data_IF_830638271292
#
_entry.id   IF_830638271292
#
_cell.length_a   1.000
_cell.length_b   1.000
_cell.length_c   1.000
_cell.angle_alpha   90.00
_cell.angle_beta   90.00
_cell.angle_gamma   90.00
#
_symmetry.space_group_name_H-M   'P 1'
#
loop_
_entity.id
_entity.type
_entity.pdbx_description
1 polymer ?
#
# COMPACT_ATOMS: atom_id res chain seq x y z
N UNK A 1 -0.14 40.87 -41.65
CA UNK A 1 0.27 39.68 -41.09
C UNK A 1 -0.63 38.57 -41.41
N UNK A 2 -0.17 37.40 -41.89
CA UNK A 2 -0.80 36.40 -42.51
C UNK A 2 -0.60 35.76 -41.47
N UNK A 3 -1.32 34.81 -41.02
CA UNK A 3 -0.99 33.99 -39.78
C UNK A 3 -1.49 32.64 -40.86
N UNK A 4 -0.74 31.84 -41.79
CA UNK A 4 -1.40 30.31 -42.86
C UNK A 4 0.15 29.95 -42.12
N UNK A 5 -0.22 29.26 -40.95
CA UNK A 5 0.36 27.92 -40.17
C UNK A 5 -0.50 27.41 -39.03
N UNK A 6 -1.70 27.16 -39.58
CA UNK A 6 -2.85 26.07 -38.24
C UNK A 6 -1.89 24.62 -39.10
N UNK A 7 -1.51 24.51 -38.84
CA UNK A 7 -1.06 22.78 -39.09
C UNK A 7 -2.19 21.75 -39.67
N UNK A 8 -2.50 21.11 -40.71
CA UNK A 8 -2.96 20.28 -41.14
C UNK A 8 -3.56 19.31 -39.86
N UNK A 9 -2.57 18.84 -39.68
CA UNK A 9 -2.55 17.96 -38.23
C UNK A 9 -3.19 17.80 -36.90
N UNK A 10 -3.69 19.17 -36.84
CA UNK A 10 -4.71 19.38 -36.19
C UNK A 10 -6.02 19.00 -36.50
N UNK A 11 -6.65 18.99 -37.88
CA UNK A 11 -7.88 18.68 -38.54
C UNK A 11 -8.05 17.42 -38.60
N UNK A 12 -7.20 16.59 -38.66
CA UNK A 12 -6.21 15.27 -39.47
C UNK A 12 -6.78 13.93 -37.67
N UNK A 13 -6.23 14.50 -36.77
CA UNK A 13 -5.23 13.18 -35.82
C UNK A 13 -6.98 12.54 -35.32
N UNK A 14 -7.86 12.76 -35.57
CA UNK A 14 -9.14 12.76 -34.88
C UNK A 14 -9.59 11.00 -35.33
N UNK A 15 -9.02 10.83 -36.53
CA UNK A 15 -9.74 9.59 -37.05
C UNK A 15 -8.37 8.62 -37.14
N UNK A 16 -7.50 8.52 -36.94
CA UNK A 16 -6.48 7.08 -36.64
C UNK A 16 -6.33 6.43 -35.43
N UNK A 17 -6.97 5.64 -35.25
CA UNK A 17 -7.07 4.19 -34.23
C UNK A 17 -5.51 3.89 -34.28
N UNK A 18 -4.57 4.63 -34.43
CA UNK A 18 -3.25 4.47 -34.10
C UNK A 18 -2.99 3.75 -32.82
N UNK A 19 -2.26 2.52 -32.82
CA UNK A 19 -1.69 1.72 -31.43
C UNK A 19 -0.53 2.72 -30.94
N UNK A 20 -0.23 2.90 -29.59
CA UNK A 20 0.91 3.92 -28.66
C UNK A 20 1.54 2.62 -27.86
N UNK A 21 2.96 2.90 -27.85
CA UNK A 21 3.25 2.22 -26.60
C UNK A 21 2.72 3.03 -24.98
N UNK A 22 1.78 1.99 -24.42
CA UNK A 22 0.64 2.33 -23.53
C UNK A 22 1.99 2.01 -21.65
N UNK A 23 1.46 2.17 -20.65
CA UNK A 23 1.56 2.22 -19.42
C UNK A 23 0.44 1.55 -18.67
N UNK A 24 0.77 1.09 -17.42
CA UNK A 24 -0.47 0.71 -16.84
C UNK A 24 0.13 0.93 -15.22
N UNK A 25 0.09 2.14 -14.75
CA UNK A 25 0.44 2.70 -13.52
C UNK A 25 -0.40 2.14 -12.28
N UNK A 26 0.44 1.83 -11.43
CA UNK A 26 -0.38 1.64 -9.87
C UNK A 26 -0.26 2.64 -8.79
N UNK A 27 -1.46 2.52 -7.95
CA UNK A 27 -1.03 3.22 -6.91
C UNK A 27 -1.81 3.06 -5.84
N UNK A 28 -1.32 2.31 -4.80
CA UNK A 28 -2.47 1.63 -3.54
C UNK A 28 -2.24 2.86 -2.69
N UNK A 29 -3.62 3.26 -1.97
CA UNK A 29 -3.84 3.44 -0.80
C UNK A 29 -4.35 2.73 0.25
N UNK A 30 -3.48 2.80 1.11
CA UNK A 30 -3.58 1.91 2.23
C UNK A 30 -4.98 2.29 3.32
N UNK A 31 -5.65 1.69 3.24
CA UNK A 31 -6.88 2.14 4.00
C UNK A 31 -7.26 0.83 5.10
N UNK A 32 -7.76 1.18 6.18
CA UNK A 32 -8.36 0.03 7.65
C UNK A 32 -9.33 -1.13 6.79
N UNK A 33 -10.11 0.19 6.29
CA UNK A 33 -11.65 -1.05 5.80
C UNK A 33 -11.75 -0.94 4.17
N UNK A 34 -11.29 0.00 3.51
CA UNK A 34 -11.63 0.10 2.03
C UNK A 34 -10.29 0.46 1.58
N UNK A 35 -8.83 -0.62 0.91
CA UNK A 35 -8.15 -0.16 0.96
C UNK A 35 -8.26 -0.08 -1.25
N UNK A 36 -7.38 1.21 -1.47
CA UNK A 36 -7.82 1.30 -2.97
C UNK A 36 -7.22 1.18 -3.71
N UNK A 37 -7.04 0.30 -4.81
CA UNK A 37 -5.69 0.88 -6.20
C UNK A 37 -6.32 1.75 -7.18
N UNK A 38 -5.72 2.96 -6.92
CA UNK A 38 -5.90 3.32 -8.30
C UNK A 38 -4.74 2.89 -9.87
N UNK A 39 -5.52 2.98 -10.53
CA UNK A 39 -4.90 2.08 -11.80
C UNK A 39 -5.33 3.61 -12.96
N UNK A 40 -3.64 3.46 -14.13
CA UNK A 40 -4.05 4.62 -14.69
C UNK A 40 -3.47 3.63 -15.70
N UNK A 41 -3.72 4.23 -17.25
CA UNK A 41 -3.87 3.76 -18.32
C UNK A 41 -3.28 4.86 -19.46
N UNK A 42 -1.87 5.14 -19.28
CA UNK A 42 -1.25 6.22 -19.93
C UNK A 42 -0.66 6.37 -20.97
N UNK A 43 -0.32 6.65 -21.83
CA UNK A 43 1.30 6.55 -23.09
C UNK A 43 2.13 6.56 -22.11
N UNK A 44 3.61 5.81 -23.01
CA UNK A 44 4.57 5.62 -22.00
C UNK A 44 5.38 6.70 -22.29
N UNK A 45 5.35 7.60 -22.65
CA UNK A 45 6.10 9.15 -23.07
C UNK A 45 5.62 10.21 -21.95
N UNK A 46 4.50 9.70 -20.72
CA UNK A 46 4.15 10.44 -19.76
C UNK A 46 5.05 10.10 -18.28
N UNK A 47 5.67 10.97 -17.64
CA UNK A 47 6.73 10.53 -16.87
C UNK A 47 6.10 10.28 -15.46
N UNK A 48 6.15 9.08 -15.15
CA UNK A 48 5.47 8.18 -13.44
C UNK A 48 5.78 9.17 -12.48
N UNK A 49 6.96 10.16 -12.17
CA UNK A 49 7.79 11.37 -11.56
C UNK A 49 6.34 12.32 -11.48
N UNK A 50 5.56 12.38 -12.72
CA UNK A 50 4.64 13.68 -13.04
C UNK A 50 3.14 13.15 -12.46
N UNK A 51 3.07 11.77 -12.49
CA UNK A 51 1.49 11.36 -12.32
C UNK A 51 1.61 10.78 -10.64
N UNK A 52 2.98 10.55 -9.73
CA UNK A 52 3.42 10.36 -8.39
C UNK A 52 2.85 11.49 -7.31
N UNK A 53 3.59 12.70 -8.27
CA UNK A 53 3.34 13.91 -7.62
C UNK A 53 1.77 14.30 -7.37
N UNK A 54 0.88 13.91 -8.25
CA UNK A 54 -0.87 14.10 -7.62
C UNK A 54 -1.48 12.70 -6.75
N UNK A 55 -0.51 11.58 -6.80
CA UNK A 55 -0.74 10.56 -5.89
C UNK A 55 0.00 10.49 -4.35
N UNK A 56 0.29 12.00 -3.48
CA UNK A 56 0.76 11.95 -2.28
C UNK A 56 0.21 11.17 -1.35
N UNK A 57 -0.95 10.68 -1.45
CA UNK A 57 -1.69 9.78 -0.56
C UNK A 57 -1.50 8.23 -0.56
N UNK A 58 -0.77 7.94 -1.91
CA UNK A 58 -0.81 6.75 -2.48
C UNK A 58 0.56 6.35 -2.68
N UNK A 59 1.05 4.48 -2.40
CA UNK A 59 2.32 4.14 -2.53
C UNK A 59 2.26 4.12 -4.43
N UNK A 60 3.00 4.34 -4.95
CA UNK A 60 3.36 3.55 -6.23
C UNK A 60 3.58 2.08 -5.94
N UNK A 61 3.11 1.03 -6.88
CA UNK A 61 3.70 -0.26 -6.91
C UNK A 61 4.21 -0.22 -8.43
N UNK A 62 6.02 -0.55 -8.36
CA UNK A 62 6.62 -0.81 -9.27
C UNK A 62 6.90 -1.98 -9.97
N UNK A 63 6.36 -2.18 -11.28
CA UNK A 63 5.86 -3.69 -11.66
C UNK A 63 6.05 -3.22 -13.32
N UNK A 64 6.43 -4.64 -14.17
CA UNK A 64 6.23 -4.31 -15.30
C UNK A 64 5.29 -3.39 -16.48
N UNK A 65 5.01 -2.19 -16.82
CA UNK A 65 3.58 -1.79 -16.54
C UNK A 65 3.49 -1.59 -18.06
N UNK A 66 4.11 -1.80 -19.22
CA UNK A 66 4.01 -1.72 -20.23
C UNK A 66 3.40 -2.70 -21.15
N UNK A 67 2.69 -2.01 -22.05
CA UNK A 67 1.44 -2.64 -23.09
C UNK A 67 1.06 -1.74 -24.47
N UNK A 68 0.47 -2.35 -25.09
CA UNK A 68 -0.11 -1.62 -26.17
C UNK A 68 -1.38 -1.31 -26.22
N UNK A 69 -1.90 0.44 -26.48
CA UNK A 69 -3.14 0.83 -26.19
C UNK A 69 -3.66 1.35 -27.18
N UNK A 70 -4.79 1.15 -27.82
CA UNK A 70 -5.45 1.78 -28.64
C UNK A 70 -5.70 3.23 -28.43
N UNK A 71 -5.48 4.15 -29.18
CA UNK A 71 -6.75 5.35 -28.98
C UNK A 71 -8.21 5.45 -29.41
N UNK A 72 -8.90 5.62 -28.81
CA UNK A 72 -10.11 5.56 -28.63
C UNK A 72 -10.93 4.15 -28.33
N UNK A 73 -9.92 3.34 -28.45
CA UNK A 73 -10.65 1.83 -27.68
C UNK A 73 -10.86 1.80 -26.55
N UNK A 74 -11.96 1.03 -26.29
CA UNK A 74 -12.54 0.68 -24.78
C UNK A 74 -11.87 0.09 -24.19
N UNK A 75 -11.54 0.05 -23.22
CA UNK A 75 -11.12 -0.66 -22.02
C UNK A 75 -11.35 -1.47 -20.96
N UNK A 76 -11.50 -2.33 -20.68
CA UNK A 76 -12.05 -3.22 -19.40
C UNK A 76 -10.85 -3.76 -18.24
N UNK A 77 -11.03 -3.23 -16.76
CA UNK A 77 -10.43 -4.17 -16.26
C UNK A 77 -10.97 -5.16 -15.43
N UNK A 78 -10.22 -6.49 -14.78
CA UNK A 78 -10.99 -7.36 -14.15
C UNK A 78 -9.90 -8.13 -13.25
N UNK A 79 -10.18 -8.68 -11.97
CA UNK A 79 -9.45 -8.95 -10.74
C UNK A 79 -10.20 -10.26 -11.13
N UNK A 80 -9.48 -11.33 -10.41
CA UNK A 80 -9.79 -12.55 -9.89
C UNK A 80 -10.88 -12.58 -8.92
N UNK A 81 -10.39 -12.07 -7.78
CA UNK A 81 -11.38 -11.76 -6.88
C UNK A 81 -12.81 -10.65 -6.87
N UNK A 82 -13.17 -10.47 -8.66
CA UNK A 82 -14.30 -9.67 -8.69
C UNK A 82 -15.69 -9.70 -7.94
N UNK A 83 -16.16 -10.99 -7.09
CA UNK A 83 -17.08 -11.16 -6.08
C UNK A 83 -16.54 -10.10 -4.57
N UNK A 84 -15.72 -9.50 -4.50
CA UNK A 84 -15.70 -9.00 -2.87
C UNK A 84 -14.67 -7.82 -3.50
N UNK A 85 -13.92 -7.61 -4.66
CA UNK A 85 -13.18 -6.25 -5.11
C UNK A 85 -14.44 -5.63 -6.05
N UNK A 86 -14.91 -4.00 -5.86
CA UNK A 86 -15.93 -3.65 -6.58
C UNK A 86 -14.86 -2.71 -7.55
N UNK A 87 -14.86 -2.73 -8.97
CA UNK A 87 -14.24 -1.77 -10.52
C UNK A 87 -14.72 -1.06 -10.17
N UNK A 88 -14.33 0.40 -10.45
CA UNK A 88 -14.92 1.77 -11.27
C UNK A 88 -14.25 2.49 -12.14
N UNK A 89 -14.58 2.86 -13.26
CA UNK A 89 -15.64 2.52 -13.79
C UNK A 89 -15.84 0.75 -14.59
N UNK A 90 -16.62 0.44 -15.27
CA UNK A 90 -16.93 -0.81 -15.48
C UNK A 90 -15.67 -1.27 -16.64
N UNK A 91 -16.23 0.00 -17.72
CA UNK A 91 -15.29 0.01 -18.81
C UNK A 91 -14.93 1.63 -18.87
N UNK A 92 -13.92 1.91 -19.62
CA UNK A 92 -13.43 3.42 -19.99
C UNK A 92 -12.56 3.15 -21.41
N UNK A 93 -13.17 4.50 -22.14
CA UNK A 93 -12.63 4.95 -23.05
C UNK A 93 -10.98 5.41 -23.28
N UNK A 94 -10.08 5.04 -23.96
CA UNK A 94 -8.25 5.38 -23.54
C UNK A 94 -8.17 6.21 -24.52
N UNK A 95 -8.07 7.42 -23.69
CA UNK A 95 -7.28 8.94 -24.23
C UNK A 95 -5.80 9.00 -24.47
N UNK A 96 -5.20 9.23 -25.91
CA UNK A 96 -3.72 9.79 -25.38
C UNK A 96 -3.79 11.31 -24.16
N UNK A 97 -4.05 11.16 -23.22
CA UNK A 97 -3.72 12.03 -22.29
C UNK A 97 -2.44 11.83 -21.62
N UNK A 98 -1.54 13.57 -21.60
CA UNK A 98 -0.56 14.01 -21.90
C UNK A 98 -0.44 14.83 -20.76
N UNK A 99 -1.67 14.97 -19.71
CA UNK A 99 -1.55 15.94 -18.40
C UNK A 99 -1.94 17.28 -18.87
N UNK A 100 -2.19 18.49 -17.26
CA UNK A 100 -1.37 17.69 -16.42
C UNK A 100 -2.34 17.06 -15.06
N UNK A 101 -3.13 16.52 -15.72
CA UNK A 101 -4.02 16.19 -14.75
C UNK A 101 -4.66 14.81 -15.21
N UNK A 102 -3.73 13.84 -14.39
CA UNK A 102 -3.34 12.58 -14.51
C UNK A 102 -4.97 11.81 -13.69
N UNK A 103 -5.68 11.95 -13.98
CA UNK A 103 -7.13 11.20 -13.37
C UNK A 103 -6.93 9.63 -13.43
N UNK A 104 -6.94 9.04 -12.15
CA UNK A 104 -7.06 7.34 -12.35
C UNK A 104 -8.11 7.12 -13.62
N UNK A 105 -7.95 6.27 -13.98
CA UNK A 105 -8.85 5.10 -15.63
C UNK A 105 -9.67 4.37 -14.69
N UNK A 106 -8.74 3.60 -13.83
CA UNK A 106 -9.99 2.59 -12.88
C UNK A 106 -9.92 2.74 -11.34
N UNK A 107 -10.99 2.52 -10.42
CA UNK A 107 -10.43 2.24 -9.17
C UNK A 107 -10.62 1.16 -9.32
N UNK A 108 -10.26 0.37 -7.89
CA UNK A 108 -10.33 -1.08 -7.65
C UNK A 108 -10.31 -0.73 -6.05
N UNK A 109 -11.54 -1.13 -5.57
CA UNK A 109 -12.10 -0.70 -4.12
C UNK A 109 -11.73 -2.56 -3.68
N UNK A 110 -10.78 -2.55 -2.88
CA UNK A 110 -10.42 -3.85 -2.66
C UNK A 110 -11.06 -4.33 -1.29
N UNK A 111 -11.52 -5.62 -1.02
CA UNK A 111 -11.57 -6.17 0.94
C UNK A 111 -10.27 -5.81 1.28
N UNK A 112 -10.62 -5.47 2.92
CA UNK A 112 -10.37 -5.87 3.67
C UNK A 112 -8.74 -6.51 4.31
N UNK A 113 -7.71 -6.76 3.84
CA UNK A 113 -6.67 -7.50 4.62
C UNK A 113 -6.38 -8.65 3.03
N UNK A 114 -7.28 -8.11 1.98
CA UNK A 114 -6.28 -8.44 0.16
C UNK A 114 -4.96 -8.48 0.57
N UNK A 115 -3.93 -9.47 0.24
CA UNK A 115 -2.79 -9.42 0.02
C UNK A 115 -2.19 -9.40 -1.22
N UNK A 116 -2.94 -9.96 -2.16
CA UNK A 116 -2.33 -9.36 -3.68
C UNK A 116 -3.48 -9.68 -4.30
N UNK A 117 -3.68 -9.44 -5.91
CA UNK A 117 -4.81 -9.54 -6.98
C UNK A 117 -4.22 -9.33 -8.22
N UNK A 118 -4.89 -10.11 -8.92
CA UNK A 118 -4.31 -10.21 -10.37
C UNK A 118 -5.37 -9.25 -11.12
N UNK A 119 -4.67 -8.82 -12.00
CA UNK A 119 -5.11 -7.76 -12.27
C UNK A 119 -4.87 -7.82 -13.93
N UNK A 120 -6.44 -7.55 -15.00
CA UNK A 120 -6.21 -8.33 -16.72
C UNK A 120 -6.83 -6.93 -17.05
N UNK A 121 -6.08 -6.46 -17.97
CA UNK A 121 -6.44 -5.35 -18.85
C UNK A 121 -6.97 -6.13 -20.17
N UNK A 122 -8.39 -5.83 -20.80
CA UNK A 122 -8.86 -6.31 -21.96
C UNK A 122 -9.18 -5.19 -22.67
N UNK A 123 -9.35 -5.39 -24.08
CA UNK A 123 -9.83 -4.55 -24.86
C UNK A 123 -11.11 -5.40 -25.64
N UNK A 124 -11.90 -4.56 -25.81
CA UNK A 124 -12.77 -5.02 -26.84
C UNK A 124 -12.73 -6.16 -27.27
N UNK A 125 -13.90 -7.71 -27.21
CA UNK A 125 -13.58 -9.00 -27.90
C UNK A 125 -12.83 -9.72 -26.63
N UNK A 126 -12.53 -9.20 -25.40
CA UNK A 126 -12.24 -9.97 -24.63
C UNK A 126 -10.43 -10.40 -24.50
N UNK A 127 -9.86 -9.46 -25.16
CA UNK A 127 -8.37 -9.68 -25.84
C UNK A 127 -7.61 -9.60 -24.70
N UNK A 128 -6.90 -10.03 -24.48
CA UNK A 128 -5.53 -9.73 -23.29
C UNK A 128 -4.51 -8.81 -23.30
N UNK A 129 -4.58 -7.46 -22.81
CA UNK A 129 -3.56 -6.96 -23.57
C UNK A 129 -2.22 -6.29 -22.02
N UNK A 130 -2.81 -7.36 -21.01
CA UNK A 130 -1.91 -6.92 -20.10
C UNK A 130 -2.51 -7.54 -18.77
N UNK A 131 -1.83 -8.59 -18.02
CA UNK A 131 -1.89 -9.19 -17.01
C UNK A 131 -0.64 -9.12 -15.96
N UNK A 132 -1.17 -8.58 -14.42
CA UNK A 132 -0.20 -9.09 -13.49
C UNK A 132 -0.79 -9.66 -12.52
N UNK A 133 0.09 -10.24 -11.86
CA UNK A 133 0.02 -10.56 -10.19
C UNK A 133 0.51 -9.32 -9.47
N UNK A 134 -0.15 -8.46 -8.74
CA UNK A 134 -0.49 -6.83 -8.06
C UNK A 134 -0.37 -7.58 -6.14
N UNK A 135 1.05 -7.69 -5.85
CA UNK A 135 0.59 -7.65 -4.52
C UNK A 135 0.45 -6.11 -4.21
N UNK A 136 -0.01 -6.10 -2.85
CA UNK A 136 -1.28 -5.20 -2.15
C UNK A 136 -0.66 -5.03 -0.67
N UNK A 137 -0.54 -5.85 0.14
CA UNK A 137 0.52 -5.84 1.23
C UNK A 137 1.72 -5.95 1.11
N UNK A 138 2.73 -5.00 1.51
CA UNK A 138 3.98 -4.91 1.71
C UNK A 138 4.46 -6.40 2.03
N UNK A 139 4.73 -7.05 1.29
CA UNK A 139 5.22 -8.33 1.51
C UNK A 139 6.72 -8.09 0.77
N UNK A 140 7.67 -7.20 1.08
CA UNK A 140 8.79 -7.18 1.12
C UNK A 140 9.53 -6.22 -0.13
N UNK A 141 10.26 -5.23 0.06
CA UNK A 141 11.48 -4.74 -0.37
C UNK A 141 12.23 -4.35 0.82
N UNK A 142 13.27 -5.31 0.95
CA UNK A 142 14.50 -5.50 1.31
C UNK A 142 15.56 -3.43 0.83
N UNK A 143 15.24 -2.83 1.92
CA UNK A 143 15.94 -1.78 2.03
C UNK A 143 16.07 -1.85 3.65
N UNK A 144 15.89 -2.70 4.19
CA UNK A 144 16.06 -2.51 5.72
C UNK A 144 15.08 -2.55 6.79
N UNK A 145 13.74 -2.27 6.48
CA UNK A 145 12.96 -1.59 7.62
C UNK A 145 11.80 -2.59 8.29
N UNK A 146 11.05 -2.84 7.53
CA UNK A 146 9.56 -3.27 7.73
C UNK A 146 9.58 -4.57 7.93
N UNK A 147 10.41 -6.12 7.40
CA UNK A 147 10.53 -7.43 8.03
C UNK A 147 11.07 -7.09 9.41
N UNK A 148 11.67 -6.37 9.90
CA UNK A 148 11.96 -6.35 11.06
C UNK A 148 11.66 -6.15 12.13
N UNK A 149 10.70 -5.34 12.33
CA UNK A 149 10.12 -5.42 13.92
C UNK A 149 9.29 -6.58 14.27
N UNK A 150 8.43 -7.47 13.57
CA UNK A 150 8.11 -8.15 14.25
C UNK A 150 9.14 -9.25 14.35
N UNK A 151 10.06 -9.76 13.88
CA UNK A 151 11.06 -10.98 13.48
C UNK A 151 12.06 -10.27 15.04
N UNK A 152 12.40 -8.70 14.87
CA UNK A 152 13.24 -8.69 16.06
C UNK A 152 12.30 -8.08 17.49
N UNK A 153 11.17 -8.64 17.63
CA UNK A 153 10.09 -8.17 18.43
C UNK A 153 10.42 -9.57 19.23
N UNK A 154 10.17 -10.73 17.99
CA UNK A 154 10.15 -12.18 18.41
C UNK A 154 11.89 -12.50 19.07
N UNK A 155 12.96 -12.34 18.58
CA UNK A 155 13.83 -12.68 18.37
C UNK A 155 14.40 -11.93 20.33
N UNK A 156 14.22 -11.12 20.30
CA UNK A 156 14.40 -9.84 21.38
C UNK A 156 13.49 -10.50 22.58
N UNK A 157 12.42 -11.27 22.45
CA UNK A 157 11.13 -11.79 23.11
C UNK A 157 11.54 -11.89 24.59
N UNK A 158 12.62 -13.17 24.62
CA UNK A 158 13.25 -13.52 26.17
C UNK A 158 14.40 -12.45 26.77
N UNK A 159 15.09 -11.66 25.81
CA UNK A 159 15.81 -10.62 26.40
C UNK A 159 14.81 -9.34 27.28
N UNK A 160 13.84 -9.33 26.28
CA UNK A 160 12.70 -7.93 26.84
C UNK A 160 11.91 -8.37 27.97
N UNK A 161 11.60 -9.63 28.06
CA UNK A 161 11.13 -10.42 29.58
C UNK A 161 11.81 -10.02 30.26
N UNK A 162 12.91 -10.41 30.23
CA UNK A 162 14.42 -10.58 31.57
C UNK A 162 14.53 -8.99 32.43
N UNK A 163 14.58 -8.06 31.22
CA UNK A 163 15.00 -6.98 31.44
C UNK A 163 14.12 -6.00 31.27
N UNK A 164 13.03 -5.83 31.06
CA UNK A 164 12.23 -5.00 31.30
C UNK A 164 12.02 -4.65 32.66
N UNK A 165 11.86 -3.27 33.45
CA UNK A 165 11.40 -3.09 34.55
C UNK A 165 9.73 -2.71 34.72
N UNK A 166 9.43 -3.02 35.96
CA UNK A 166 7.87 -2.93 36.17
C UNK A 166 7.11 -1.71 35.48
N UNK A 167 7.93 -0.41 36.39
CA UNK A 167 7.46 0.57 35.11
C UNK A 167 7.64 0.82 34.05
N UNK A 168 8.75 0.58 33.32
CA UNK A 168 8.24 0.47 31.96
C UNK A 168 7.34 -0.29 31.43
N UNK A 169 7.04 -1.06 31.67
CA UNK A 169 5.53 -2.57 31.65
C UNK A 169 4.28 -1.48 31.58
N UNK A 170 4.53 -0.78 32.83
CA UNK A 170 3.09 0.04 32.97
C UNK A 170 2.95 1.08 32.04
N UNK A 171 3.71 2.05 31.60
CA UNK A 171 3.75 3.24 30.73
C UNK A 171 3.49 2.62 29.55
N UNK A 172 4.54 1.27 29.03
CA UNK A 172 4.58 0.84 27.86
C UNK A 172 2.68 0.32 27.41
N UNK A 173 1.75 -0.25 28.58
CA UNK A 173 0.83 -0.84 28.24
C UNK A 173 -0.30 0.85 27.83
N UNK A 174 0.26 1.64 28.92
CA UNK A 174 -0.57 2.97 28.75
C UNK A 174 -0.29 3.99 27.28
N UNK A 175 1.10 3.34 26.63
CA UNK A 175 1.16 4.44 25.46
C UNK A 175 0.66 3.10 24.58
N UNK A 176 0.40 2.36 24.35
CA UNK A 176 -0.32 0.86 23.37
C UNK A 176 -1.98 1.39 23.77
N UNK A 177 -2.43 1.31 25.05
CA UNK A 177 -3.59 1.91 24.99
C UNK A 177 -4.28 3.22 24.12
N UNK A 178 -3.10 4.51 24.47
CA UNK A 178 -3.46 5.33 23.79
C UNK A 178 -2.82 5.71 22.50
N UNK A 179 -2.58 4.63 21.93
CA UNK A 179 -2.04 4.44 20.17
C UNK A 179 -3.16 3.59 19.63
N UNK A 180 -4.26 2.84 20.67
CA UNK A 180 -5.12 2.28 20.09
C UNK A 180 -4.61 1.12 19.64
N UNK A 181 -3.48 0.09 20.11
CA UNK A 181 -3.22 -0.97 19.75
C UNK A 181 -3.85 -2.39 20.74
N UNK A 182 -4.01 -1.34 22.16
CA UNK A 182 -4.60 -2.57 23.27
C UNK A 182 -6.28 -1.68 23.35
N UNK A 183 -6.96 -2.32 23.93
CA UNK A 183 -8.22 -2.01 24.73
C UNK A 183 -8.17 -1.80 25.89
N UNK A 184 -9.21 -1.60 26.47
CA UNK A 184 -9.27 -1.53 28.16
C UNK A 184 -9.46 -3.34 28.63
N UNK A 185 -10.01 -3.62 27.66
CA UNK A 185 -10.26 -4.88 28.40
C UNK A 185 -8.85 -5.77 28.78
N UNK A 186 -8.03 -6.08 27.49
CA UNK A 186 -6.73 -6.50 27.73
C UNK A 186 -5.72 -5.82 28.23
N UNK A 187 -5.62 -4.39 28.47
CA UNK A 187 -5.31 -3.89 29.67
C UNK A 187 -5.68 -4.13 30.51
N UNK A 188 -6.54 -3.94 31.14
CA UNK A 188 -6.73 -4.66 32.57
C UNK A 188 -7.14 -6.07 33.06
N UNK A 189 -6.87 -7.33 31.53
CA UNK A 189 -6.20 -8.53 31.42
C UNK A 189 -4.74 -8.64 31.69
N UNK A 190 -3.82 -7.62 30.96
CA UNK A 190 -2.34 -7.77 31.89
C UNK A 190 -2.39 -6.98 33.30
N UNK A 191 -3.43 -5.79 33.49
CA UNK A 191 -2.77 -5.33 35.16
C UNK A 191 -3.47 -6.85 35.91
N UNK A 192 -3.94 -7.46 36.05
CA UNK A 192 -4.08 -8.68 37.02
C UNK A 192 -3.55 -10.06 37.03
N UNK A 193 -2.00 -10.31 36.25
CA UNK A 193 -0.77 -10.77 36.41
C UNK A 193 -0.51 -10.73 37.30
N UNK A 194 0.45 -11.14 38.09
CA UNK A 194 1.18 -11.10 39.51
C UNK A 194 2.77 -10.93 39.09
N UNK A 195 3.45 -12.03 38.13
CA UNK A 195 4.29 -11.85 37.36
C UNK A 195 4.85 -11.03 36.46
N UNK A 196 6.08 -10.32 37.42
CA UNK A 196 6.69 -9.23 36.15
C UNK A 196 6.74 -9.59 34.61
N UNK A 197 7.71 -10.98 34.83
CA UNK A 197 7.51 -11.44 33.33
C UNK A 197 6.60 -11.76 32.50
N UNK A 198 5.92 -12.62 33.37
CA UNK A 198 4.34 -13.50 32.69
C UNK A 198 3.68 -11.85 31.96
N UNK A 199 3.18 -10.92 32.64
CA UNK A 199 3.01 -9.40 32.34
C UNK A 199 3.66 -9.15 30.85
N UNK A 200 5.21 -8.84 31.08
CA UNK A 200 6.12 -8.61 29.54
C UNK A 200 5.70 -9.99 28.23
N UNK A 201 5.40 -10.68 28.72
CA UNK A 201 5.35 -11.75 28.00
C UNK A 201 3.76 -11.54 27.34
N UNK A 202 2.66 -11.73 28.29
CA UNK A 202 1.73 -11.17 27.99
C UNK A 202 1.44 -10.13 26.56
N UNK A 203 2.25 -8.74 27.45
CA UNK A 203 2.52 -7.89 26.23
C UNK A 203 2.99 -7.96 25.13
N UNK A 204 4.02 -8.48 25.01
CA UNK A 204 4.93 -8.74 23.87
C UNK A 204 4.07 -9.56 22.66
N UNK A 205 3.63 -10.47 22.97
CA UNK A 205 2.88 -11.65 22.33
C UNK A 205 1.29 -11.22 22.11
N UNK A 206 1.05 -10.71 22.60
CA UNK A 206 -0.74 -9.77 21.99
C UNK A 206 0.21 -8.66 21.39
N UNK A 207 1.17 -8.15 21.14
CA UNK A 207 1.55 -6.92 20.38
C UNK A 207 1.75 -7.32 18.92
N UNK A 208 2.55 -9.05 18.75
CA UNK A 208 2.95 -9.79 17.71
C UNK A 208 1.84 -10.46 16.93
N UNK A 209 0.90 -11.12 18.01
CA UNK A 209 -0.45 -11.24 17.25
C UNK A 209 -1.07 -10.36 16.27
N UNK A 210 -0.80 -8.94 17.34
CA UNK A 210 -1.88 -7.91 16.01
C UNK A 210 -1.20 -6.98 15.01
N UNK A 211 -0.17 -7.73 15.07
CA UNK A 211 0.74 -7.69 13.07
C UNK A 211 1.74 -6.51 13.50
N UNK A 212 2.51 -6.10 12.52
CA UNK A 212 3.65 -5.30 12.35
C UNK A 212 2.76 -3.90 12.57
N UNK A 213 1.85 -3.05 12.80
CA UNK A 213 1.61 -1.61 13.27
C UNK A 213 1.76 -1.58 14.95
N UNK A 214 1.21 -3.16 15.47
CA UNK A 214 1.06 -2.97 16.87
C UNK A 214 2.97 -3.11 17.19
N UNK A 215 3.85 -3.92 16.78
CA UNK A 215 4.92 -4.35 16.87
C UNK A 215 6.02 -2.69 16.36
N UNK A 216 6.11 -2.10 15.39
CA UNK A 216 6.56 -0.58 15.46
C UNK A 216 5.94 0.36 16.60
N UNK A 217 4.53 0.18 16.66
CA UNK A 217 4.16 1.27 18.08
C UNK A 217 5.14 0.74 19.22
N UNK A 218 4.77 -0.44 19.51
CA UNK A 218 6.40 -0.62 20.64
C UNK A 218 7.34 -0.30 20.68
N UNK A 219 7.80 -0.62 19.41
CA UNK A 219 9.42 -0.39 19.45
C UNK A 219 9.16 0.96 19.46
N UNK A 220 8.87 1.77 18.93
CA UNK A 220 9.06 3.40 18.90
C UNK A 220 8.62 4.01 20.28
N UNK A 221 7.37 3.32 21.05
CA UNK A 221 7.09 3.64 23.05
C UNK A 221 8.37 3.21 23.79
N UNK A 222 9.17 1.65 23.46
CA UNK A 222 10.03 1.66 24.02
C UNK A 222 11.32 2.31 23.76
N UNK A 223 11.68 3.33 22.63
CA UNK A 223 12.88 4.50 22.28
C UNK A 223 12.73 5.23 23.29
N UNK A 224 11.14 5.82 23.24
CA UNK A 224 10.79 6.83 24.18
C UNK A 224 10.98 6.64 25.75
N UNK A 225 10.73 5.25 25.77
CA UNK A 225 10.33 5.17 27.32
C UNK A 225 11.58 5.12 27.74
N UNK A 226 12.45 3.91 27.21
CA UNK A 226 13.65 3.22 27.89
C UNK A 226 14.70 3.10 26.75
N UNK A 227 15.68 4.46 26.62
CA UNK A 227 16.92 4.15 25.03
C UNK A 227 17.64 3.47 26.02
N UNK A 228 17.76 3.45 27.39
CA UNK A 228 19.08 2.13 27.30
C UNK A 228 18.46 0.64 27.29
N UNK A 229 17.51 0.29 27.38
CA UNK A 229 16.54 -1.07 27.23
C UNK A 229 16.56 -1.51 25.95
N UNK A 230 16.29 0.30 24.91
CA UNK A 230 16.20 -0.18 23.72
C UNK A 230 16.91 -0.52 23.03
N UNK A 231 18.33 0.05 23.26
CA UNK A 231 19.72 -0.20 23.16
C UNK A 231 20.01 -1.61 23.25
N UNK A 232 20.11 -1.65 24.67
CA UNK A 232 20.58 -3.71 24.83
C UNK A 232 19.58 -4.83 24.34
N UNK A 233 18.57 -3.86 24.02
CA UNK A 233 17.77 -5.05 22.57
C UNK A 233 18.05 -5.12 21.04
N UNK A 234 18.98 -4.14 21.06
CA UNK A 234 19.23 -3.89 19.61
C UNK A 234 17.63 -3.61 18.52
N UNK A 235 17.23 -2.59 19.20
CA UNK A 235 16.22 -2.22 18.92
C UNK A 235 15.83 -1.08 17.91
N UNK A 236 17.35 0.09 18.40
CA UNK A 236 17.71 1.37 17.59
C UNK A 236 17.54 1.47 16.12
#
# INVERSE_FOLDING_TARGET
MDITDLSLWGLVSSYFSSSVEGQVLLFHKPQLRKPTLNVHLLPVNVPVTEVEKLQRACKYIQIPSNCLLTCGEIYKLCCDSAEKNKIQPSEERFRRDYGPNYHPTFQVILEAGTEDVELRLLKRGDEEVWIRQVPLTDTVLIGGLEVRAVEQLRFVRCKFVEKVSEPTIKCLLDGLLQKKVVNNYEKDSVKVIAEKADKARAIIDMVLNKGTFACLTMKTLLCELDQCLSSELGLN
#
